data_IF_299625615627
#
_entry.id   IF_299625615627
#
_cell.length_a   1.000
_cell.length_b   1.000
_cell.length_c   1.000
_cell.angle_alpha   90.00
_cell.angle_beta   90.00
_cell.angle_gamma   90.00
#
_symmetry.space_group_name_H-M   'P 1'
#
loop_
_entity.id
_entity.type
_entity.pdbx_description
1 polymer ?
#
# COMPACT_ATOMS: atom_id res chain seq x y z
N UNK A 1 4.92 9.98 21.93
CA UNK A 1 5.19 9.16 20.77
C UNK A 1 4.85 8.17 20.42
N UNK A 2 4.04 7.93 19.52
CA UNK A 2 3.72 6.33 18.61
C UNK A 2 5.24 5.97 17.90
N UNK A 3 5.68 5.28 18.58
CA UNK A 3 7.04 4.33 17.88
C UNK A 3 6.61 3.65 15.98
N UNK A 4 5.65 3.48 16.39
CA UNK A 4 4.94 2.70 14.88
C UNK A 4 3.25 2.64 14.93
N UNK A 5 3.21 3.23 13.61
CA UNK A 5 1.67 3.33 13.51
C UNK A 5 1.37 1.80 12.32
N UNK A 6 -0.14 1.19 11.92
CA UNK A 6 -0.36 0.23 11.47
C UNK A 6 -1.77 0.59 10.74
N UNK A 7 -1.55 0.46 9.26
CA UNK A 7 -3.00 0.88 8.85
C UNK A 7 -3.38 -0.39 7.86
N UNK A 8 -4.24 -0.69 8.04
CA UNK A 8 -5.41 -1.89 7.31
C UNK A 8 -5.74 -1.16 5.62
N UNK A 9 -4.92 -1.88 4.79
CA UNK A 9 -5.21 -1.42 3.37
C UNK A 9 -6.47 -1.30 2.40
N UNK A 10 -6.48 -3.28 2.31
CA UNK A 10 -7.01 -4.11 1.67
C UNK A 10 -7.08 -5.34 2.61
N UNK A 11 -8.58 -5.63 2.56
CA UNK A 11 -9.09 -6.95 2.75
C UNK A 11 -10.03 -8.08 2.03
N UNK A 12 -9.29 -8.93 1.78
CA UNK A 12 -9.74 -9.64 0.21
C UNK A 12 -10.11 -8.38 -0.73
N UNK A 13 -11.34 -8.85 -1.32
CA UNK A 13 -12.30 -8.14 -2.06
C UNK A 13 -13.26 -6.82 -1.88
N UNK A 14 -12.76 -6.86 -0.43
CA UNK A 14 -14.08 -6.49 0.19
C UNK A 14 -14.38 -4.86 -0.10
N UNK A 15 -15.46 -3.84 -0.51
CA UNK A 15 -15.61 -2.79 -0.17
C UNK A 15 -16.47 -2.25 0.77
N UNK A 16 -15.77 -1.28 1.80
CA UNK A 16 -16.49 -1.49 2.98
C UNK A 16 -16.32 -0.01 3.43
N UNK A 17 -17.29 0.90 4.20
CA UNK A 17 -17.11 2.25 4.53
C UNK A 17 -17.94 1.93 6.06
N UNK A 18 -17.48 1.87 7.43
CA UNK A 18 -17.89 2.20 8.55
C UNK A 18 -17.15 2.58 9.69
N UNK A 19 -17.53 3.31 10.57
CA UNK A 19 -17.37 3.69 12.44
C UNK A 19 -15.72 4.08 11.62
N UNK A 20 -15.33 5.11 10.71
CA UNK A 20 -13.96 5.67 10.29
C UNK A 20 -12.87 4.59 9.88
N UNK A 21 -13.54 2.84 9.21
CA UNK A 21 -13.01 2.44 8.94
C UNK A 21 -13.23 2.50 7.07
N UNK A 22 -12.55 2.82 6.36
CA UNK A 22 -12.66 2.94 4.67
C UNK A 22 -11.86 2.09 4.17
N UNK A 23 -12.33 1.22 3.27
CA UNK A 23 -11.68 -0.02 2.61
C UNK A 23 -12.09 0.27 1.15
N UNK A 24 -11.72 -0.31 -0.02
CA UNK A 24 -9.97 0.01 -0.20
C UNK A 24 -9.56 1.19 0.54
N UNK A 25 -8.28 1.06 1.31
CA UNK A 25 -8.00 2.93 1.24
C UNK A 25 -7.65 3.57 0.41
N UNK A 26 -8.43 5.16 0.54
CA UNK A 26 -7.68 5.74 -0.63
C UNK A 26 -6.44 6.12 -1.06
N UNK A 27 -5.71 6.33 -0.11
CA UNK A 27 -4.37 6.33 0.12
C UNK A 27 -3.31 5.41 -0.92
N UNK A 28 -4.01 4.36 -1.58
CA UNK A 28 -3.51 3.57 -2.41
C UNK A 28 -3.16 4.03 -3.69
N UNK A 29 -4.40 4.81 -4.40
CA UNK A 29 -4.03 4.90 -5.41
C UNK A 29 -3.72 7.06 -5.40
N UNK A 30 -2.90 7.25 -4.05
CA UNK A 30 -2.68 8.97 -3.85
C UNK A 30 -1.30 8.79 -3.12
N UNK A 31 -0.89 7.75 -3.05
CA UNK A 31 0.53 7.89 -2.67
C UNK A 31 1.69 6.90 -3.31
N UNK A 32 2.80 7.11 -3.62
CA UNK A 32 3.74 6.38 -4.04
C UNK A 32 4.33 5.89 -3.71
N UNK A 33 4.30 5.76 -2.00
CA UNK A 33 4.89 5.35 -1.03
C UNK A 33 3.88 4.07 -0.33
N UNK A 34 2.63 4.24 -1.11
CA UNK A 34 1.51 2.76 -0.31
C UNK A 34 1.62 1.97 -1.64
N UNK A 35 1.46 2.64 -2.94
CA UNK A 35 1.35 2.18 -4.46
C UNK A 35 2.45 1.04 -5.01
N UNK A 36 3.37 1.46 -4.75
CA UNK A 36 4.72 1.24 -5.09
C UNK A 36 5.34 -0.17 -4.45
N UNK A 37 5.74 -0.36 -3.25
CA UNK A 37 5.57 -1.36 -2.36
C UNK A 37 4.41 -2.60 -2.16
N UNK A 38 3.39 -2.19 -2.45
CA UNK A 38 1.71 -3.05 -2.73
C UNK A 38 2.22 -3.19 -3.90
N UNK A 39 2.43 -2.94 -4.91
CA UNK A 39 2.98 -3.44 -6.37
C UNK A 39 4.22 -4.11 -6.67
N UNK A 40 4.96 -4.25 -6.03
CA UNK A 40 6.42 -5.08 -5.41
C UNK A 40 6.17 -6.22 -4.89
N UNK A 41 5.13 -6.39 -4.14
CA UNK A 41 4.84 -7.39 -3.55
C UNK A 41 4.10 -8.17 -3.58
N UNK A 42 2.67 -7.64 -4.55
CA UNK A 42 1.70 -9.16 -5.36
C UNK A 42 1.26 -7.63 -6.41
N UNK A 43 2.14 -8.04 -7.91
CA UNK A 43 1.79 -7.29 -8.69
C UNK A 43 0.22 -7.20 -9.15
N UNK A 44 0.06 -8.47 -9.47
CA UNK A 44 -1.69 -9.25 -9.93
C UNK A 44 -2.74 -9.03 -9.05
N UNK A 45 -2.58 -8.94 -7.65
CA UNK A 45 -3.76 -8.31 -6.92
C UNK A 45 -4.32 -7.32 -7.63
N UNK A 46 -5.64 -7.22 -7.29
CA UNK A 46 -6.41 -6.35 -8.24
C UNK A 46 -7.42 -5.49 -7.39
N UNK A 47 -7.48 -4.19 -7.34
CA UNK A 47 -7.57 -3.15 -6.27
C UNK A 47 -9.50 -3.35 -6.50
N UNK A 48 -10.50 -3.85 -4.97
CA UNK A 48 -11.62 -3.76 -5.49
C UNK A 48 -12.43 -2.96 -6.19
N UNK A 49 -12.00 -1.79 -6.10
CA UNK A 49 -13.15 -0.26 -6.65
C UNK A 49 -12.66 0.00 -7.84
N UNK A 50 -11.48 -0.50 -8.45
CA UNK A 50 -11.08 -0.29 -10.06
C UNK A 50 -10.88 -1.51 -10.86
N UNK A 51 -10.91 -2.55 -10.48
CA UNK A 51 -10.81 -3.97 -10.76
C UNK A 51 -9.11 -4.14 -11.53
N UNK A 52 -8.28 -2.84 -11.22
CA UNK A 52 -7.09 -2.70 -12.37
C UNK A 52 -5.87 -3.83 -11.19
N UNK A 53 -5.00 -4.19 -11.66
CA UNK A 53 -3.68 -5.10 -11.15
C UNK A 53 -3.35 -3.90 -10.05
N UNK A 54 -2.34 -4.03 -9.21
CA UNK A 54 -1.40 -2.96 -8.53
C UNK A 54 -0.39 -2.22 -9.97
N UNK A 55 0.07 -3.65 -10.57
CA UNK A 55 1.27 -3.13 -11.44
C UNK A 55 0.71 -2.49 -12.55
N UNK A 56 -0.66 -2.26 -12.95
CA UNK A 56 -1.16 -1.57 -13.95
C UNK A 56 -1.34 -0.37 -13.45
N UNK A 57 -2.10 -0.08 -12.20
CA UNK A 57 -2.41 1.33 -11.15
C UNK A 57 -0.73 1.75 -10.86
N UNK A 58 0.30 1.00 -10.94
CA UNK A 58 1.57 1.88 -11.06
C UNK A 58 2.54 2.15 -12.16
N UNK A 59 2.15 1.57 -13.15
CA UNK A 59 2.33 1.79 -14.04
C UNK A 59 1.35 3.08 -14.71
N UNK A 60 0.47 3.31 -14.14
CA UNK A 60 -0.27 4.34 -15.08
C UNK A 60 -0.21 5.58 -13.63
N UNK A 61 0.18 5.49 -12.63
CA UNK A 61 0.43 6.62 -11.53
C UNK A 61 1.44 7.52 -11.97
N UNK A 62 1.06 8.60 -11.51
CA UNK A 62 1.96 9.80 -11.86
C UNK A 62 2.47 10.40 -10.90
N UNK A 63 3.60 9.77 -10.58
CA UNK A 63 4.05 10.46 -9.00
C UNK A 63 4.75 11.87 -8.99
N UNK A 64 4.04 12.46 -10.03
CA UNK A 64 4.90 13.81 -9.58
C UNK A 64 5.82 14.42 -8.81
N UNK A 65 5.89 15.19 -7.26
CA UNK A 65 6.74 15.25 -6.81
C UNK A 65 7.52 14.28 -5.74
N UNK A 66 6.85 12.91 -5.63
CA UNK A 66 6.24 12.24 -4.45
C UNK A 66 7.69 11.30 -4.68
N UNK A 67 8.59 11.52 -4.69
CA UNK A 67 10.33 11.18 -4.71
C UNK A 67 10.37 9.82 -3.34
N UNK A 68 10.49 8.94 -3.94
CA UNK A 68 11.04 7.77 -3.00
C UNK A 68 12.54 7.52 -2.31
N UNK A 69 12.50 7.50 -1.56
CA UNK A 69 14.18 6.78 -0.73
C UNK A 69 13.83 5.63 -0.01
N UNK A 70 15.00 4.88 -0.10
CA UNK A 70 15.36 3.93 0.16
C UNK A 70 15.72 4.11 1.73
N UNK A 71 14.75 3.22 2.81
CA UNK A 71 14.57 4.25 4.32
C UNK A 71 16.11 3.59 5.03
N UNK A 72 16.98 3.05 4.10
CA UNK A 72 18.46 3.04 5.00
C UNK A 72 18.27 1.54 5.65
N UNK A 73 17.12 1.39 6.24
CA UNK A 73 17.33 0.19 7.28
C UNK A 73 17.77 -0.94 6.87
N UNK A 74 18.54 -1.61 7.10
CA UNK A 74 18.98 -2.96 7.24
C UNK A 74 17.75 -4.07 8.34
N UNK A 75 17.26 -4.83 7.30
CA UNK A 75 16.00 -5.65 8.10
C UNK A 75 16.61 -6.76 8.86
N UNK A 76 16.94 -6.60 10.36
CA UNK A 76 17.21 -7.62 11.01
C UNK A 76 15.97 -8.65 11.59
N UNK A 77 16.11 -9.75 10.76
CA UNK A 77 15.16 -10.53 11.14
C UNK A 77 15.66 -11.26 13.00
N UNK A 78 14.22 -11.40 13.60
CA UNK A 78 14.55 -11.86 14.98
C UNK A 78 15.02 -12.65 15.32
N UNK A 79 15.98 -12.93 16.33
CA UNK A 79 17.05 -14.01 16.51
C UNK A 79 15.20 -15.19 17.12
N UNK A 80 15.37 -16.45 16.53
CA UNK A 80 15.09 -17.07 17.27
C UNK A 80 15.77 -17.48 18.39
N UNK A 81 14.98 -17.53 19.48
CA UNK A 81 15.67 -18.45 20.82
C UNK A 81 14.71 -20.02 20.85
#
# INVERSE_FOLDING_TARGET
PRPLDLDLLLYDDRVLSAEGLELPRAEILHYAFVLRPLAELDPDLRHPLTGETMAALWSAFDSGEQRLWPSGMEWRPPVRR
#
